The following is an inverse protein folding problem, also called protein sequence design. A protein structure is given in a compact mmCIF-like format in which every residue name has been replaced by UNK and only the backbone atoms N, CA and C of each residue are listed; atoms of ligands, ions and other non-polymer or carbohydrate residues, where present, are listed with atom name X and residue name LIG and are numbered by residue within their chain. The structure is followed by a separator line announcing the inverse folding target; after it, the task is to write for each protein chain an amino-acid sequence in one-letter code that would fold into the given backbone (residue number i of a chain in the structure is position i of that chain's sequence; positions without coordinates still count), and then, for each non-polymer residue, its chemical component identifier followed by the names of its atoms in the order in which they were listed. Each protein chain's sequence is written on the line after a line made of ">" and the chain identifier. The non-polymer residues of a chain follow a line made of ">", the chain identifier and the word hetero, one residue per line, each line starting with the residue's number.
data_IF_316265512628
#
_entry.id   IF_316265512628
#
_cell.length_a   1.000
_cell.length_b   1.000
_cell.length_c   1.000
_cell.angle_alpha   90.00
_cell.angle_beta   90.00
_cell.angle_gamma   90.00
#
_symmetry.space_group_name_H-M   'P 1'
#
loop_
_entity.id
_entity.type
_entity.pdbx_description
1 polymer ?
#
# COMPACT_ATOMS: atom_id res chain seq x y z
N UNK A 1 16.16 9.49 2.74
CA UNK A 1 17.59 10.22 3.26
C UNK A 1 17.73 11.36 2.19
N UNK A 2 18.27 10.79 0.97
CA UNK A 2 18.68 11.19 -0.27
C UNK A 2 17.31 11.68 -0.84
N UNK A 3 17.26 13.27 -1.47
CA UNK A 3 16.78 13.30 -2.50
C UNK A 3 16.47 12.44 -3.88
N UNK A 4 15.46 12.87 -4.14
CA UNK A 4 14.72 11.79 -5.85
C UNK A 4 14.18 12.26 -6.93
N UNK A 5 14.34 12.21 -8.14
CA UNK A 5 13.59 12.76 -9.25
C UNK A 5 12.93 11.14 -9.89
N UNK A 6 11.82 11.42 -10.04
CA UNK A 6 11.33 9.94 -10.96
C UNK A 6 10.17 10.64 -11.70
N UNK A 7 9.96 10.66 -12.71
CA UNK A 7 9.23 10.37 -14.04
C UNK A 7 8.19 9.13 -14.33
N UNK A 8 6.62 9.33 -13.46
CA UNK A 8 6.16 7.88 -13.34
C UNK A 8 4.69 8.33 -14.19
N UNK A 9 4.05 6.63 -14.88
CA UNK A 9 2.72 7.11 -15.62
C UNK A 9 2.02 6.12 -14.47
N UNK A 10 0.86 6.49 -14.03
CA UNK A 10 -0.07 5.05 -13.70
C UNK A 10 -0.79 4.71 -15.02
N UNK A 11 -0.45 3.21 -14.56
CA UNK A 11 -1.18 2.34 -15.91
C UNK A 11 -2.44 1.55 -15.59
N UNK A 12 -3.44 1.40 -16.24
CA UNK A 12 -4.30 0.57 -16.16
C UNK A 12 -4.26 -1.13 -17.03
N UNK A 13 -4.61 -1.91 -16.28
CA UNK A 13 -4.02 -3.44 -16.58
C UNK A 13 -5.51 -3.91 -17.82
N UNK A 14 -5.61 -3.50 -18.78
CA UNK A 14 -6.42 -4.11 -19.34
C UNK A 14 -7.69 -2.94 -19.53
N UNK A 15 -7.68 -1.50 -19.51
CA UNK A 15 -8.53 -0.80 -18.72
C UNK A 15 -9.26 -0.54 -17.47
N UNK A 16 -8.41 -1.64 -16.87
CA UNK A 16 -9.33 -1.54 -14.96
C UNK A 16 -8.21 -1.17 -14.42
N UNK A 17 -8.29 -1.25 -13.60
CA UNK A 17 -8.02 -0.86 -12.10
C UNK A 17 -7.37 -2.31 -11.52
N UNK A 18 -6.18 -2.68 -11.06
CA UNK A 18 -5.48 -3.91 -10.69
C UNK A 18 -5.95 -4.24 -9.20
N UNK A 19 -6.04 -3.42 -8.40
CA UNK A 19 -6.05 -3.42 -7.03
C UNK A 19 -7.37 -3.15 -6.50
N UNK A 20 -8.23 -3.66 -5.59
CA UNK A 20 -9.37 -3.50 -4.89
C UNK A 20 -8.95 -3.93 -3.67
N UNK A 21 -9.63 -3.02 -2.89
CA UNK A 21 -9.62 -3.31 -1.42
C UNK A 21 -11.14 -3.17 -0.92
N UNK A 22 -11.77 -3.88 0.23
CA UNK A 22 -12.78 -3.72 1.20
C UNK A 22 -12.59 -3.68 2.23
N UNK A 23 -13.45 -2.78 2.80
CA UNK A 23 -13.56 -2.43 4.38
C UNK A 23 -15.12 -2.54 5.12
N UNK A 24 -15.58 -3.20 5.50
CA UNK A 24 -17.13 -3.35 5.70
C UNK A 24 -17.05 -3.47 7.26
N UNK A 25 -17.95 -3.07 8.29
CA UNK A 25 -18.23 -3.15 9.68
C UNK A 25 -19.01 -4.28 9.57
N UNK A 26 -18.67 -5.32 11.00
CA UNK A 26 -19.39 -6.67 11.39
C UNK A 26 -19.61 -6.01 12.67
N UNK A 27 -20.96 -6.89 13.15
CA UNK A 27 -21.17 -6.60 14.68
C UNK A 27 -20.36 -7.16 15.69
N UNK A 28 -19.42 -8.52 15.56
CA UNK A 28 -18.68 -9.10 16.51
C UNK A 28 -17.78 -8.05 16.85
N UNK A 29 -17.27 -8.38 17.74
CA UNK A 29 -15.83 -7.86 18.35
C UNK A 29 -14.64 -8.48 18.34
N UNK A 30 -14.45 -8.72 16.54
CA UNK A 30 -12.82 -9.33 16.33
C UNK A 30 -12.76 -8.45 14.44
N UNK A 31 -11.51 -8.85 14.38
CA UNK A 31 -11.68 -8.12 12.36
C UNK A 31 -10.80 -9.62 11.48
N UNK A 32 -11.96 -9.70 11.02
CA UNK A 32 -12.00 -10.98 9.35
C UNK A 32 -10.64 -10.11 8.53
N UNK A 33 -9.86 -10.59 8.48
CA UNK A 33 -9.23 -10.56 7.14
C UNK A 33 -9.01 -11.20 5.97
N UNK A 34 -9.09 -11.05 4.41
CA UNK A 34 -9.50 -11.80 3.29
C UNK A 34 -8.19 -11.48 2.00
N UNK A 35 -7.73 -12.30 1.50
CA UNK A 35 -6.85 -11.65 0.16
C UNK A 35 -7.48 -12.78 -0.83
N UNK A 36 -8.14 -11.89 -1.43
CA UNK A 36 -9.44 -12.84 -2.57
C UNK A 36 -8.54 -13.97 -3.52
N UNK A 37 -7.20 -12.80 -3.75
CA UNK A 37 -6.15 -13.55 -4.76
C UNK A 37 -5.76 -14.78 -4.69
N UNK A 38 -5.64 -14.78 -3.42
CA UNK A 38 -4.80 -15.89 -2.62
C UNK A 38 -5.38 -16.97 -1.78
N UNK A 39 -6.72 -16.69 -1.76
CA UNK A 39 -7.66 -17.82 -1.37
C UNK A 39 -7.50 -17.61 0.34
N UNK A 40 -6.42 -17.00 0.88
CA UNK A 40 -6.85 -16.63 2.62
C UNK A 40 -7.35 -15.90 2.88
N UNK A 41 -8.31 -16.43 4.34
CA UNK A 41 -8.97 -16.09 5.48
C UNK A 41 -8.08 -16.38 6.29
N UNK A 42 -8.75 -15.65 7.87
CA UNK A 42 -7.94 -15.35 9.02
C UNK A 42 -8.98 -14.03 9.80
N UNK A 43 -8.83 -14.60 11.25
CA UNK A 43 -9.72 -13.76 12.08
C UNK A 43 -8.55 -13.13 13.04
N UNK A 44 -8.14 -11.91 13.42
CA UNK A 44 -7.89 -11.87 14.60
C UNK A 44 -9.14 -11.34 15.92
N UNK A 45 -8.37 -12.08 17.22
CA UNK A 45 -9.26 -11.83 18.08
C UNK A 45 -8.58 -10.71 19.43
N UNK A 46 -7.16 -10.90 19.30
CA UNK A 46 -6.34 -10.17 20.20
C UNK A 46 -5.35 -8.60 19.04
N UNK A 47 -5.22 -8.29 19.88
CA UNK A 47 -4.49 -7.09 19.55
C UNK A 47 -2.41 -7.79 19.32
N UNK A 48 -2.40 -8.34 19.75
CA UNK A 48 -1.04 -9.53 19.68
C UNK A 48 -1.02 -10.29 18.19
N UNK A 49 -2.17 -10.32 17.94
CA UNK A 49 -2.13 -10.83 16.44
C UNK A 49 -1.89 -10.41 15.51
N UNK A 50 -2.42 -9.18 15.57
CA UNK A 50 -2.28 -7.84 14.49
C UNK A 50 -1.12 -7.10 14.86
N UNK A 51 -0.64 -7.27 16.02
CA UNK A 51 0.83 -7.08 16.15
C UNK A 51 2.04 -7.66 15.36
N UNK A 52 1.80 -9.10 15.28
CA UNK A 52 2.80 -9.84 14.81
C UNK A 52 2.50 -9.44 13.09
N UNK A 53 2.66 -8.35 12.33
CA UNK A 53 3.07 -7.23 11.04
C UNK A 53 4.44 -7.74 10.50
N UNK A 54 5.64 -8.49 11.14
CA UNK A 54 6.66 -8.47 10.76
C UNK A 54 7.11 -9.65 9.79
N UNK A 55 6.04 -11.04 9.76
CA UNK A 55 6.38 -11.92 9.17
C UNK A 55 6.01 -12.04 8.04
N UNK A 56 6.83 -12.21 7.10
CA UNK A 56 6.82 -12.31 5.81
C UNK A 56 6.05 -13.19 4.71
N UNK A 57 6.09 -14.57 5.65
CA UNK A 57 5.14 -15.48 5.27
C UNK A 57 3.81 -15.40 5.71
N UNK A 58 3.28 -14.51 6.41
CA UNK A 58 1.73 -14.25 7.29
C UNK A 58 1.20 -13.63 5.61
N UNK A 59 0.28 -14.18 5.73
CA UNK A 59 -0.76 -13.47 4.06
C UNK A 59 -1.17 -12.14 4.80
N UNK A 60 -1.55 -12.12 5.69
CA UNK A 60 -2.21 -10.82 6.29
C UNK A 60 -1.11 -9.50 6.97
N UNK A 61 0.67 -9.81 6.81
CA UNK A 61 1.24 -8.86 7.20
C UNK A 61 0.61 -7.39 6.77
N UNK A 62 0.48 -7.17 5.52
CA UNK A 62 0.24 -6.02 5.02
C UNK A 62 -1.21 -5.21 5.27
N UNK A 63 -2.26 -5.95 6.01
CA UNK A 63 -3.18 -5.78 6.45
C UNK A 63 -3.72 -5.50 7.84
N UNK A 64 -2.25 -6.23 8.68
CA UNK A 64 -2.37 -6.02 9.45
C UNK A 64 -1.44 -4.64 10.00
N UNK A 65 -0.25 -4.25 9.15
CA UNK A 65 0.50 -3.18 9.10
C UNK A 65 -0.57 -2.18 9.11
N UNK A 66 -1.50 -1.85 7.83
CA UNK A 66 -2.72 -1.46 7.96
C UNK A 66 -2.60 -0.46 8.70
N UNK A 67 -3.81 -1.48 9.71
CA UNK A 67 -4.20 -1.80 11.02
C UNK A 67 -3.26 -0.79 11.94
N UNK A 68 -2.56 -1.22 11.83
CA UNK A 68 -1.62 -0.13 12.88
C UNK A 68 -0.73 0.99 12.71
N UNK A 69 -0.71 1.20 11.36
CA UNK A 69 -0.26 2.42 10.31
C UNK A 69 -1.31 3.54 10.63
N UNK A 70 -2.86 2.88 10.34
CA UNK A 70 -3.85 3.87 10.43
C UNK A 70 -4.07 4.06 12.03
N UNK A 71 -3.46 3.86 12.70
CA UNK A 71 -3.87 3.95 14.73
C UNK A 71 -4.98 3.43 14.48
N UNK A 72 -5.21 2.75 14.62
CA UNK A 72 -6.51 1.68 14.93
C UNK A 72 -5.66 0.73 16.60
N UNK A 73 -4.47 0.44 16.10
CA UNK A 73 -4.14 -0.40 17.46
C UNK A 73 -2.47 0.34 17.33
N UNK A 74 -2.10 0.25 18.27
CA UNK A 74 -0.60 0.39 18.42
C UNK A 74 0.15 -0.39 18.13
N UNK A 75 1.75 0.03 17.89
CA UNK A 75 2.27 -0.95 17.29
C UNK A 75 3.30 -2.05 18.67
N UNK A 76 3.40 -1.52 19.73
CA UNK A 76 4.31 -2.44 20.75
C UNK A 76 3.70 -2.02 22.04
N UNK A 77 2.49 -1.24 22.07
CA UNK A 77 2.21 -1.06 23.46
C UNK A 77 0.69 -1.98 23.46
N UNK A 78 0.45 -2.43 24.57
CA UNK A 78 -0.57 -3.22 25.18
C UNK A 78 -1.99 -2.69 24.44
N UNK A 79 -2.73 -3.16 24.14
CA UNK A 79 -4.42 -2.76 23.69
C UNK A 79 -4.78 -4.13 24.22
N UNK A 80 -6.29 -3.86 24.26
CA UNK A 80 -7.53 -4.52 24.10
C UNK A 80 -7.95 -4.46 23.37
N UNK A 81 -8.13 -5.46 21.97
CA UNK A 81 -8.77 -5.30 20.93
C UNK A 81 -10.20 -4.82 21.03
N UNK A 82 -11.15 -5.83 21.84
CA UNK A 82 -12.19 -5.56 22.42
C UNK A 82 -12.68 -4.53 22.36
N UNK A 83 -11.79 -3.98 23.51
CA UNK A 83 -12.51 -2.42 24.13
C UNK A 83 -11.74 -1.45 22.39
N UNK A 84 -11.08 -1.53 21.68
CA UNK A 84 -11.15 -0.43 20.67
C UNK A 84 -11.96 -0.97 19.55
N UNK A 85 -12.34 -2.27 19.47
CA UNK A 85 -13.54 -2.61 18.23
C UNK A 85 -15.08 -1.84 19.45
N UNK A 86 -15.15 -2.34 20.47
CA UNK A 86 -16.74 -1.73 20.96
C UNK A 86 -16.57 0.05 20.37
N UNK A 87 -15.39 0.55 20.95
CA UNK A 87 -15.59 2.15 20.55
C UNK A 87 -16.01 2.69 19.26
N UNK A 88 -15.30 1.80 18.55
CA UNK A 88 -15.24 1.76 17.05
C UNK A 88 -17.09 1.56 16.12
N UNK A 89 -17.77 0.87 17.61
CA UNK A 89 -19.07 0.33 17.65
C UNK A 89 -19.03 -1.18 16.59
N UNK A 90 -18.44 -2.13 16.82
CA UNK A 90 -18.48 -3.48 16.05
C UNK A 90 -16.53 -3.63 15.56
N UNK A 91 -16.71 -5.01 15.43
CA UNK A 91 -15.20 -4.90 14.28
C UNK A 91 -15.35 -4.93 13.11
N UNK A 92 -14.59 -5.18 12.26
CA UNK A 92 -14.73 -4.82 10.67
C UNK A 92 -13.74 -6.46 9.60
N UNK A 93 -14.25 -6.37 8.60
CA UNK A 93 -13.88 -7.20 7.86
C UNK A 93 -12.66 -6.27 6.50
N UNK A 94 -11.38 -6.61 6.46
CA UNK A 94 -10.52 -6.20 5.44
C UNK A 94 -10.77 -7.47 4.15
N UNK A 95 -10.84 -6.83 2.99
CA UNK A 95 -10.53 -7.77 2.16
C UNK A 95 -9.64 -6.76 0.87
N UNK A 96 -8.52 -7.95 0.50
CA UNK A 96 -7.95 -7.29 -0.46
C UNK A 96 -7.77 -8.38 -1.48
N UNK A 97 -7.73 -7.67 -3.15
CA UNK A 97 -7.55 -7.99 -4.28
C UNK A 97 -6.68 -7.73 -5.02
N UNK A 98 -5.37 -8.63 -5.89
CA UNK A 98 -4.93 -8.20 -7.04
C UNK A 98 -5.38 -8.88 -8.09
N UNK A 99 -5.74 -8.30 -8.94
CA UNK A 99 -6.12 -8.79 -10.02
C UNK A 99 -5.15 -8.90 -11.20
N UNK A 100 -5.15 -10.05 -11.99
CA UNK A 100 -4.14 -10.17 -13.14
C UNK A 100 -2.84 -9.79 -12.99
N UNK A 101 -1.96 -9.60 -11.99
CA UNK A 101 -0.68 -8.91 -11.71
C UNK A 101 0.26 -10.03 -10.96
N UNK A 102 1.07 -10.87 -11.47
CA UNK A 102 1.79 -11.85 -10.61
C UNK A 102 2.41 -10.93 -9.12
N UNK A 103 2.18 -12.04 -7.84
CA UNK A 103 2.92 -11.00 -6.75
C UNK A 103 4.73 -11.05 -7.19
N UNK A 104 5.27 -10.24 -6.48
CA UNK A 104 6.18 -10.16 -6.62
C UNK A 104 6.59 -9.95 -8.31
N UNK A 105 6.26 -9.25 -9.52
CA UNK A 105 6.44 -8.74 -10.77
C UNK A 105 7.63 -7.67 -10.79
N UNK A 106 7.68 -7.19 -9.55
CA UNK A 106 8.50 -5.40 -10.06
C UNK A 106 7.40 -4.61 -10.26
N UNK A 107 5.99 -4.69 -10.45
CA UNK A 107 5.34 -3.10 -10.41
C UNK A 107 4.89 -2.70 -9.60
N UNK A 108 5.65 -2.67 -8.14
CA UNK A 108 5.39 -1.77 -6.91
C UNK A 108 3.76 -2.16 -6.49
N UNK A 109 3.12 -3.39 -7.06
CA UNK A 109 1.62 -3.62 -6.14
C UNK A 109 1.62 -3.77 -4.98
N UNK A 110 2.65 -3.86 -3.86
CA UNK A 110 2.74 -4.08 -2.95
C UNK A 110 2.58 -2.58 -1.91
N UNK A 111 3.45 -1.55 -2.10
CA UNK A 111 3.00 -0.43 -2.36
C UNK A 111 1.56 0.34 -2.48
N UNK A 112 1.10 -0.23 -3.19
CA UNK A 112 -0.22 0.56 -4.31
C UNK A 112 -1.13 -0.06 -3.68
N UNK A 113 -1.31 -1.66 -3.15
CA UNK A 113 -2.40 -2.09 -2.29
C UNK A 113 -2.32 -1.47 -1.24
N UNK A 114 -0.91 -1.34 -0.21
CA UNK A 114 -0.96 -0.42 1.18
C UNK A 114 -1.73 0.58 1.08
N UNK A 115 -1.44 1.63 0.06
CA UNK A 115 -2.10 2.90 -0.40
C UNK A 115 -3.52 2.65 -0.62
N UNK A 116 -4.25 1.84 -1.20
CA UNK A 116 -5.41 1.61 -1.33
C UNK A 116 -6.16 0.88 -0.20
N UNK A 117 -5.58 0.18 1.06
CA UNK A 117 -5.91 -0.09 2.37
C UNK A 117 -6.01 1.07 3.15
N UNK A 118 -4.83 2.10 2.79
CA UNK A 118 -4.64 3.78 3.85
C UNK A 118 -6.04 4.14 3.51
N UNK A 119 -6.26 4.44 1.83
CA UNK A 119 -7.65 5.21 1.60
C UNK A 119 -8.62 4.55 2.12
N UNK A 120 -8.94 3.59 2.07
CA UNK A 120 -10.12 2.87 2.44
C UNK A 120 -10.41 2.78 4.31
N UNK A 121 -9.52 2.66 4.58
CA UNK A 121 -9.33 3.28 6.41
C UNK A 121 -9.63 4.56 6.71
N UNK A 122 -9.07 5.75 5.59
CA UNK A 122 -9.30 7.08 6.34
C UNK A 122 -10.96 6.60 5.74
N UNK A 123 -11.53 6.71 4.77
CA UNK A 123 -12.71 6.71 4.41
C UNK A 123 -13.61 5.67 5.99
N UNK A 124 -13.60 4.90 5.81
CA UNK A 124 -14.24 3.77 7.03
C UNK A 124 -14.08 4.39 8.27
N UNK A 125 -13.13 5.36 8.66
CA UNK A 125 -12.54 5.81 10.24
C UNK A 125 -13.33 7.79 9.98
N UNK A 126 -14.02 7.80 8.32
CA UNK A 126 -14.49 9.43 8.58
C UNK A 126 -13.47 9.89 8.13
N UNK A 127 -12.49 10.16 8.35
CA UNK A 127 -11.57 11.21 7.85
C UNK A 127 -11.27 11.45 6.61
N UNK A 128 -10.83 12.46 6.42
CA UNK A 128 -10.27 13.02 5.16
C UNK A 128 -9.15 13.42 5.44
N UNK A 129 -8.24 12.54 5.04
CA UNK A 129 -7.08 12.71 4.39
C UNK A 129 -6.30 13.35 2.84
N UNK A 130 -5.58 13.88 3.10
CA UNK A 130 -4.61 14.43 1.64
C UNK A 130 -3.68 13.29 1.45
N UNK A 131 -3.50 13.82 0.01
CA UNK A 131 -2.55 12.54 -0.60
C UNK A 131 -1.09 12.90 -0.26
N UNK A 132 -0.56 13.86 0.43
CA UNK A 132 0.79 14.25 1.69
C UNK A 132 0.66 12.70 2.78
N UNK A 133 -0.62 13.38 3.47
CA UNK A 133 -1.14 12.43 4.60
C UNK A 133 -0.74 10.46 4.23
N UNK A 134 -1.63 10.10 3.16
CA UNK A 134 -1.48 8.92 2.65
C UNK A 134 -0.19 8.38 2.22
N UNK A 135 0.72 9.34 1.73
CA UNK A 135 1.77 8.61 1.46
C UNK A 135 2.64 8.71 2.66
N UNK A 136 2.75 9.29 3.41
CA UNK A 136 3.32 9.17 4.42
C UNK A 136 2.79 7.99 5.66
N UNK A 137 1.63 7.94 5.54
CA UNK A 137 1.45 6.91 6.08
C UNK A 137 1.72 5.50 5.35
N UNK A 138 1.41 5.26 4.29
CA UNK A 138 1.48 4.02 3.77
C UNK A 138 3.36 4.05 3.76
N UNK A 139 4.28 5.29 3.80
CA UNK A 139 5.91 5.01 3.89
C UNK A 139 6.24 4.21 5.47
N UNK A 140 4.98 4.91 6.50
CA UNK A 140 5.26 4.18 7.74
C UNK A 140 4.72 2.97 7.92
N UNK A 141 3.25 2.43 6.89
CA UNK A 141 3.37 1.00 7.02
C UNK A 141 3.97 0.34 5.92
N UNK A 142 5.33 0.87 5.19
CA UNK A 142 6.32 -0.06 5.06
C UNK A 142 7.35 -0.31 5.45
N UNK A 143 7.75 0.93 6.92
CA UNK A 143 8.85 0.82 8.07
C UNK A 143 8.50 -0.15 8.83
N UNK A 144 7.03 -0.58 9.30
CA UNK A 144 6.40 -1.38 10.24
C UNK A 144 6.75 -2.58 9.65
N UNK A 145 6.66 -2.57 8.64
CA UNK A 145 6.77 -4.25 7.60
C UNK A 145 8.51 -4.82 7.43
N UNK A 146 9.27 -3.77 7.70
CA UNK A 146 11.09 -3.54 7.28
C UNK A 146 11.12 -4.25 5.90
N UNK A 147 10.17 -3.49 4.86
CA UNK A 147 10.62 -3.68 3.93
C UNK A 147 11.24 -2.93 2.84
N UNK A 148 11.79 -1.74 3.30
CA UNK A 148 12.67 -0.79 3.14
C UNK A 148 12.48 -0.14 1.62
N UNK A 149 10.99 -0.11 1.29
CA UNK A 149 10.53 1.02 0.54
C UNK A 149 10.80 2.40 0.36
N UNK A 150 10.84 3.00 -0.35
CA UNK A 150 10.40 4.70 -1.19
C UNK A 150 9.23 4.59 -1.20
N UNK A 151 9.28 5.96 -1.62
CA UNK A 151 7.70 6.87 -2.10
C UNK A 151 7.38 6.68 -3.14
N UNK A 152 8.15 5.89 -4.25
CA UNK A 152 8.24 6.12 -5.88
C UNK A 152 6.96 5.30 -6.21
N UNK A 153 6.46 4.04 -6.07
CA UNK A 153 5.57 3.11 -6.06
C UNK A 153 3.82 3.75 -5.71
N UNK A 154 4.17 3.95 -4.54
CA UNK A 154 2.77 4.69 -3.72
C UNK A 154 2.75 6.21 -4.29
N UNK A 155 3.31 6.84 -4.82
CA UNK A 155 2.54 8.07 -5.76
C UNK A 155 2.67 7.99 -6.79
N UNK A 156 3.20 6.72 -7.41
CA UNK A 156 3.37 6.05 -9.11
C UNK A 156 1.53 5.93 -9.39
N UNK A 157 1.62 5.10 -8.35
CA UNK A 157 0.48 4.33 -8.46
C UNK A 157 -1.01 4.91 -7.97
N UNK A 158 -1.21 5.89 -6.90
CA UNK A 158 -2.05 6.10 -6.34
C UNK A 158 -2.27 7.72 -7.08
N UNK A 159 -1.80 8.51 -7.82
CA UNK A 159 -2.09 9.48 -8.10
C UNK A 159 -1.87 9.13 -9.74
N UNK A 160 -3.08 9.49 -10.04
CA UNK A 160 -3.40 9.33 -11.56
C UNK A 160 -2.45 9.78 -12.62
N UNK A 161 -2.66 9.63 -13.98
CA UNK A 161 -1.80 9.92 -14.82
C UNK A 161 -0.19 10.11 -15.20
N UNK A 162 0.69 10.63 -15.93
CA UNK A 162 1.85 11.15 -15.97
C UNK A 162 2.22 12.19 -14.93
N UNK A 163 3.04 12.11 -13.99
CA UNK A 163 3.99 12.71 -12.77
C UNK A 163 5.21 13.20 -13.03
N UNK A 164 6.02 14.07 -12.56
CA UNK A 164 6.92 14.06 -12.38
C UNK A 164 7.26 14.45 -10.84
N UNK A 165 8.16 13.23 -10.16
CA UNK A 165 7.56 13.53 -8.60
C UNK A 165 9.44 14.04 -8.31
N UNK A 166 9.46 14.97 -7.19
CA UNK A 166 10.71 14.78 -6.39
C UNK A 166 10.60 14.97 -5.39
N UNK A 167 11.50 14.75 -4.39
CA UNK A 167 11.28 14.57 -2.73
C UNK A 167 13.33 15.44 -2.16
N UNK A 168 13.17 16.12 -1.74
CA UNK A 168 14.32 17.19 -0.90
C UNK A 168 14.53 15.92 0.10
N UNK A 169 16.25 15.89 0.29
CA UNK A 169 16.52 14.81 0.90
C UNK A 169 15.95 15.47 2.69
N UNK A 170 16.25 14.45 3.73
CA UNK A 170 16.02 14.83 4.91
C UNK A 170 15.19 14.23 5.82
N UNK A 171 15.04 14.13 6.54
CA UNK A 171 14.31 13.31 8.16
C UNK A 171 13.03 12.80 7.14
N UNK A 172 12.36 14.29 7.22
CA UNK A 172 10.85 14.29 6.98
C UNK A 172 10.87 14.30 5.36
N UNK A 173 10.21 13.17 4.70
CA UNK A 173 10.36 13.14 3.06
C UNK A 173 9.28 14.06 2.60
N UNK A 174 9.45 15.20 1.91
CA UNK A 174 8.78 16.50 0.93
C UNK A 174 9.04 15.61 0.12
N UNK A 175 7.43 15.65 -0.30
CA UNK A 175 7.19 15.10 -2.05
C UNK A 175 6.33 16.24 -2.86
N UNK A 176 7.15 16.83 -4.16
CA UNK A 176 6.23 17.44 -4.98
C UNK A 176 6.11 16.80 -5.69
N UNK A 177 4.45 17.06 -6.14
CA UNK A 177 4.51 15.86 -7.33
C UNK A 177 3.62 16.89 -8.67
N UNK A 178 3.65 16.72 -9.86
CA UNK A 178 3.48 17.65 -10.54
C UNK A 178 3.06 17.06 -11.78
N UNK A 179 1.93 17.05 -12.17
CA UNK A 179 0.73 16.20 -13.09
C UNK A 179 2.07 16.57 -14.55
N UNK A 180 2.16 16.13 -15.50
CA UNK A 180 2.69 16.33 -17.03
C UNK A 180 1.49 15.91 -17.68
N UNK A 181 1.08 17.29 -18.45
CA UNK A 181 0.23 17.24 -19.16
C UNK A 181 0.66 16.67 -20.31
N UNK A 182 -0.07 15.80 -21.12
CA UNK A 182 0.56 15.40 -22.89
C UNK A 182 -0.91 15.44 -23.55
N UNK A 183 -0.77 16.14 -24.99
CA UNK A 183 -1.31 15.97 -25.64
C UNK A 183 -2.01 14.40 -26.23
N UNK A 184 -3.72 14.70 -26.47
CA UNK A 184 -4.22 13.34 -26.64
C UNK A 184 -3.46 12.48 -27.53
N UNK A 185 -2.88 13.13 -28.87
CA UNK A 185 -2.57 12.03 -29.66
C UNK A 185 -1.32 11.43 -29.17
N UNK A 186 -0.26 11.98 -28.25
CA UNK A 186 0.74 11.62 -27.52
C UNK A 186 0.34 10.59 -26.82
N UNK A 187 -1.12 11.03 -26.16
CA UNK A 187 -0.86 9.68 -24.74
C UNK A 187 -1.88 8.80 -25.87
N UNK A 188 -2.35 8.38 -27.06
CA UNK A 188 -2.96 7.50 -27.76
C UNK A 188 -1.66 6.90 -28.40
N UNK A 189 -0.81 7.73 -28.84
CA UNK A 189 0.59 6.94 -29.21
C UNK A 189 1.29 6.00 -28.50
N UNK A 190 1.72 6.71 -26.89
CA UNK A 190 1.71 5.95 -26.31
C UNK A 190 1.12 4.73 -25.90
N UNK A 191 0.01 5.14 -25.42
CA UNK A 191 -0.62 3.72 -25.27
C UNK A 191 -0.88 2.42 -26.68
N UNK A 192 -1.00 3.02 -27.63
CA UNK A 192 -0.56 1.84 -29.20
C UNK A 192 0.92 1.06 -29.02
N UNK A 193 2.08 1.77 -28.60
CA UNK A 193 3.65 1.64 -28.29
C UNK A 193 3.32 0.84 -27.24
N UNK A 194 3.13 1.00 -26.40
CA UNK A 194 3.14 0.57 -24.61
C UNK A 194 3.24 -0.97 -24.47
N UNK A 195 4.21 -1.75 -24.43
CA UNK A 195 4.08 -3.04 -24.39
C UNK A 195 4.96 -3.40 -22.72
N UNK A 196 4.25 -4.09 -22.15
CA UNK A 196 4.77 -5.17 -20.72
C UNK A 196 4.47 -6.29 -20.81
N UNK A 197 6.00 -6.65 -20.44
CA UNK A 197 6.40 -8.08 -20.83
C UNK A 197 7.09 -8.45 -19.44
N UNK A 198 6.24 -9.73 -18.72
CA UNK A 198 6.70 -10.66 -17.57
C UNK A 198 7.27 -11.17 -17.70
N UNK A 199 8.64 -11.01 -17.60
CA UNK A 199 9.62 -12.13 -17.48
C UNK A 199 9.48 -13.50 -16.61
N UNK A 200 8.89 -13.78 -16.39
CA UNK A 200 8.43 -14.95 -14.93
C UNK A 200 9.39 -14.92 -13.91
N UNK A 201 9.98 -13.58 -13.62
CA UNK A 201 10.88 -13.86 -12.56
C UNK A 201 10.30 -13.37 -11.43
N UNK A 202 10.03 -13.90 -10.20
CA UNK A 202 9.29 -13.11 -9.12
C UNK A 202 10.82 -12.76 -8.28
N UNK A 203 10.85 -11.52 -7.57
CA UNK A 203 11.68 -10.90 -6.70
C UNK A 203 11.22 -10.66 -5.39
N UNK A 204 11.72 -10.76 -4.08
CA UNK A 204 11.62 -10.12 -3.07
C UNK A 204 12.19 -9.21 -3.01
N UNK A 205 11.38 -7.64 -3.29
CA UNK A 205 12.15 -6.74 -3.52
C UNK A 205 13.33 -5.95 -2.17
N UNK A 206 12.74 -6.34 -0.94
CA UNK A 206 13.43 -6.43 0.29
C UNK A 206 14.68 -6.77 -0.01
N UNK A 207 15.72 -8.10 -0.66
CA UNK A 207 16.62 -8.51 -0.42
C UNK A 207 17.82 -7.36 -1.80
N UNK A 208 16.64 -7.39 -2.58
CA UNK A 208 17.40 -6.10 -3.83
C UNK A 208 17.87 -4.65 -3.28
N UNK A 209 16.60 -4.06 -2.14
CA UNK A 209 16.83 -2.91 -2.08
C UNK A 209 17.75 -2.73 -0.75
N UNK A 210 17.83 -3.69 0.33
CA UNK A 210 19.31 -3.66 1.15
C UNK A 210 20.46 -3.68 0.51
N UNK A 211 20.73 -4.31 -0.58
CA UNK A 211 21.79 -4.72 -1.80
C UNK A 211 22.16 -3.16 -2.62
N UNK A 212 21.37 -2.72 -2.68
CA UNK A 212 21.61 -1.05 -3.34
C UNK A 212 21.57 -0.28 -2.18
N UNK A 213 20.94 0.08 -1.34
CA UNK A 213 21.21 0.93 0.27
C UNK A 213 22.24 0.26 0.36
N UNK A 214 23.09 -0.83 0.78
CA UNK A 214 24.28 -1.14 1.12
C UNK A 214 25.38 -0.64 0.16
N UNK A 215 25.44 -0.43 -0.64
CA UNK A 215 26.93 -0.37 -1.94
C UNK A 215 26.38 1.90 -1.95
N UNK A 216 25.54 2.02 -1.59
CA UNK A 216 25.42 3.50 -1.60
C UNK A 216 26.04 4.71 -0.30
#
# INVERSE_FOLDING_TARGET
>A
EHGGTVLNAAILLRGCEPIEVEIRKIPELHIELASTDTGAYGTAESAEEIQDCHNPYDPFALHKAAIIACGILPLEEKADLKKVLEKMGGGFYLSTCVKGVPKGSGLGTSSILAGACVKAFAEFLGESWDDSQIYDTVLNLEQIMSTGGGWQDQVGGLTPGIKFITSRPGIRQQLKVEKVEISEKTKQELQERFALIYTGQRRLARNLLREVVGNY
#
